data_IF_183529840050
#
_entry.id   IF_183529840050
#
_cell.length_a   1.000
_cell.length_b   1.000
_cell.length_c   1.000
_cell.angle_alpha   90.00
_cell.angle_beta   90.00
_cell.angle_gamma   90.00
#
_symmetry.space_group_name_H-M   'P 1'
#
loop_
_entity.id
_entity.type
_entity.pdbx_description
1 polymer ?
#
# COMPACT_ATOMS: atom_id res chain seq x y z
N UNK A 1 12.99 6.51 21.20
CA UNK A 1 12.52 5.01 21.28
C UNK A 1 13.50 4.71 21.88
N UNK A 2 13.21 3.57 22.82
CA UNK A 2 14.32 2.80 24.10
C UNK A 2 13.95 1.46 23.38
N UNK A 3 15.15 0.35 22.76
CA UNK A 3 14.73 -0.69 22.80
C UNK A 3 14.68 -1.86 23.50
N UNK A 4 13.44 -1.72 23.58
CA UNK A 4 13.39 -2.78 25.09
C UNK A 4 13.90 -4.80 24.72
N UNK A 5 14.14 -4.93 25.61
CA UNK A 5 15.05 -6.38 25.24
C UNK A 5 13.84 -7.53 24.49
N UNK A 6 13.88 -8.36 24.42
CA UNK A 6 12.85 -9.56 24.10
C UNK A 6 12.45 -9.95 25.40
N UNK A 7 12.76 -9.62 26.63
CA UNK A 7 12.97 -10.38 27.95
C UNK A 7 12.21 -9.65 28.27
N UNK A 8 12.16 -8.40 27.95
CA UNK A 8 11.15 -7.45 28.88
C UNK A 8 10.33 -7.67 28.15
N UNK A 9 9.91 -7.79 27.02
CA UNK A 9 8.57 -7.70 26.03
C UNK A 9 7.78 -9.29 26.48
N UNK A 10 8.39 -10.58 26.66
CA UNK A 10 7.96 -11.44 27.42
C UNK A 10 7.24 -11.48 28.93
N UNK A 11 8.27 -10.70 29.72
CA UNK A 11 7.62 -10.42 31.29
C UNK A 11 6.31 -9.56 30.98
N UNK A 12 6.52 -8.20 30.14
CA UNK A 12 5.75 -7.28 29.93
C UNK A 12 4.02 -8.01 29.42
N UNK A 13 4.22 -9.40 28.43
CA UNK A 13 3.10 -9.96 27.97
C UNK A 13 2.64 -10.78 29.71
N UNK A 14 3.15 -11.58 29.97
CA UNK A 14 2.84 -12.12 31.14
C UNK A 14 2.23 -11.38 32.36
N UNK A 15 2.25 -10.11 32.29
CA UNK A 15 1.89 -9.12 33.69
C UNK A 15 0.68 -8.26 33.10
N UNK A 16 0.07 -8.34 31.98
CA UNK A 16 -0.54 -7.56 31.02
C UNK A 16 -2.13 -8.24 30.88
N UNK A 17 -2.30 -9.27 31.15
CA UNK A 17 -3.14 -10.32 30.85
C UNK A 17 -3.67 -10.57 32.55
N UNK A 18 -4.90 -10.20 32.77
CA UNK A 18 -5.71 -10.40 33.70
C UNK A 18 -6.93 -11.05 33.26
N UNK A 19 -7.18 -12.03 33.33
CA UNK A 19 -8.31 -12.92 32.89
C UNK A 19 -8.39 -14.08 33.44
N UNK A 20 -8.66 -14.24 34.59
CA UNK A 20 -9.64 -15.19 35.05
C UNK A 20 -9.87 -16.30 34.69
N UNK A 21 -8.84 -17.53 35.11
CA UNK A 21 -10.12 -18.68 36.22
C UNK A 21 -9.42 -19.14 37.40
N UNK A 22 -10.11 -18.82 38.34
CA UNK A 22 -10.33 -19.30 39.61
C UNK A 22 -10.50 -21.15 39.25
N UNK A 23 -10.20 -21.83 40.27
CA UNK A 23 -10.81 -22.99 40.94
C UNK A 23 -9.21 -23.64 41.41
N UNK A 24 -9.20 -23.36 43.26
CA UNK A 24 -8.89 -24.36 44.09
C UNK A 24 -10.49 -24.78 44.02
N UNK A 25 -10.05 -26.52 44.68
CA UNK A 25 -10.80 -27.10 45.76
C UNK A 25 -9.88 -27.01 46.77
N UNK A 26 -9.75 -26.85 48.04
CA UNK A 26 -9.71 -27.29 49.09
C UNK A 26 -10.30 -28.24 49.52
N UNK A 27 -9.31 -29.18 50.29
CA UNK A 27 -10.12 -30.73 50.58
C UNK A 27 -9.07 -30.83 51.98
N UNK A 28 -9.48 -30.62 52.89
CA UNK A 28 -8.95 -30.81 54.38
C UNK A 28 -9.48 -32.31 54.67
N UNK A 29 -9.01 -32.72 55.59
CA UNK A 29 -9.83 -34.23 56.51
C UNK A 29 -9.76 -35.52 55.47
N UNK A 30 -8.63 -36.29 55.80
CA UNK A 30 -8.95 -37.52 55.69
C UNK A 30 -7.17 -38.37 56.38
N UNK A 31 -7.49 -37.90 57.94
CA UNK A 31 -6.33 -39.14 58.47
C UNK A 31 -6.48 -40.89 58.62
N UNK A 32 -5.68 -41.36 58.11
CA UNK A 32 -5.18 -42.69 58.90
C UNK A 32 -4.31 -43.30 58.06
N UNK A 33 -2.85 -43.56 58.19
CA UNK A 33 -2.24 -44.52 59.01
C UNK A 33 -2.22 -45.66 58.59
N UNK A 34 -1.16 -45.62 57.61
CA UNK A 34 -0.22 -47.05 57.67
C UNK A 34 1.21 -46.40 56.76
N UNK A 35 2.42 -46.71 57.34
CA UNK A 35 3.97 -46.65 55.96
C UNK A 35 4.12 -48.25 55.72
N UNK A 36 4.42 -48.70 54.47
CA UNK A 36 5.28 -49.71 54.26
C UNK A 36 6.50 -49.17 53.54
N UNK A 37 7.71 -49.54 54.71
CA UNK A 37 8.69 -49.45 54.00
C UNK A 37 9.39 -49.70 52.70
N UNK A 38 10.52 -48.98 52.02
CA UNK A 38 11.23 -49.48 51.34
C UNK A 38 11.29 -50.48 50.27
N UNK A 39 10.85 -49.60 48.75
CA UNK A 39 11.34 -50.31 47.57
C UNK A 39 12.62 -49.20 46.81
N UNK A 40 13.43 -49.70 47.52
CA UNK A 40 14.86 -49.14 46.93
C UNK A 40 15.17 -50.01 45.60
N UNK A 41 14.86 -49.38 44.74
CA UNK A 41 15.15 -49.97 43.35
C UNK A 41 15.39 -48.43 42.34
N UNK A 42 16.60 -47.87 43.29
CA UNK A 42 17.62 -46.97 42.11
C UNK A 42 18.04 -47.92 41.09
N UNK A 43 17.45 -48.12 40.36
CA UNK A 43 17.99 -48.80 38.72
C UNK A 43 18.81 -47.80 38.39
N UNK A 44 20.11 -48.22 38.33
CA UNK A 44 20.80 -46.89 37.71
C UNK A 44 20.64 -47.37 36.27
N UNK A 45 19.84 -45.85 35.66
CA UNK A 45 19.95 -46.00 34.17
C UNK A 45 21.22 -45.61 33.93
N UNK A 46 21.92 -46.53 33.78
CA UNK A 46 23.30 -46.66 32.98
C UNK A 46 23.00 -46.41 31.43
N UNK A 47 22.63 -45.52 30.93
CA UNK A 47 22.64 -44.95 29.49
C UNK A 47 23.71 -45.70 29.14
N UNK A 48 23.14 -46.98 28.06
CA UNK A 48 23.63 -47.85 27.26
C UNK A 48 24.42 -47.34 25.95
N UNK A 49 25.74 -47.40 26.00
CA UNK A 49 26.60 -46.89 24.50
C UNK A 49 25.38 -46.94 23.54
N UNK A 50 24.00 -47.72 22.94
CA UNK A 50 23.53 -47.88 21.96
C UNK A 50 22.46 -46.30 21.95
N UNK A 51 22.35 -46.25 23.67
CA UNK A 51 21.27 -45.18 23.57
C UNK A 51 22.05 -43.56 23.34
N UNK A 52 23.68 -44.04 23.71
CA UNK A 52 24.06 -42.24 23.41
C UNK A 52 24.06 -42.48 21.60
N UNK A 53 24.51 -43.31 21.12
CA UNK A 53 24.55 -43.36 19.61
C UNK A 53 23.06 -43.17 19.06
N UNK A 54 21.84 -43.35 19.65
CA UNK A 54 20.85 -43.23 19.26
C UNK A 54 20.48 -41.57 19.09
N UNK A 55 20.56 -41.27 20.90
CA UNK A 55 20.58 -39.92 21.36
C UNK A 55 21.81 -38.72 20.22
N UNK A 56 22.60 -39.08 20.00
CA UNK A 56 23.63 -38.26 19.16
C UNK A 56 22.52 -38.49 17.40
N UNK A 57 22.43 -39.20 17.22
CA UNK A 57 21.64 -38.84 15.65
C UNK A 57 20.38 -38.03 15.60
N UNK A 58 19.99 -38.40 17.25
CA UNK A 58 18.44 -37.56 17.12
C UNK A 58 18.89 -36.43 17.51
N UNK A 59 20.14 -35.49 17.89
CA UNK A 59 20.35 -34.38 18.10
C UNK A 59 21.15 -33.69 16.84
N UNK A 60 21.66 -34.54 16.01
CA UNK A 60 21.83 -34.13 14.54
C UNK A 60 20.77 -33.94 13.55
N UNK A 61 20.22 -34.85 14.03
CA UNK A 61 18.78 -34.19 12.81
C UNK A 61 17.99 -33.26 13.35
N UNK A 62 17.84 -33.24 14.39
CA UNK A 62 17.59 -32.02 15.46
C UNK A 62 18.05 -30.41 15.00
N UNK A 63 19.58 -30.88 14.92
CA UNK A 63 20.11 -29.70 14.87
C UNK A 63 19.87 -29.38 13.14
N UNK A 64 19.78 -30.00 12.13
CA UNK A 64 20.04 -30.05 10.57
C UNK A 64 18.76 -29.42 10.54
N UNK A 65 17.59 -29.95 11.42
CA UNK A 65 15.96 -29.80 11.19
C UNK A 65 16.04 -28.13 11.44
N UNK A 66 16.61 -27.56 12.22
CA UNK A 66 16.56 -26.54 13.30
C UNK A 66 17.41 -25.52 12.06
N UNK A 67 18.54 -25.88 11.77
CA UNK A 67 19.28 -25.24 10.67
C UNK A 67 18.51 -24.81 9.22
N UNK A 68 17.81 -25.63 8.58
CA UNK A 68 16.65 -25.34 7.33
C UNK A 68 15.52 -24.39 8.02
N UNK A 69 15.07 -24.91 9.35
CA UNK A 69 14.00 -23.97 9.71
C UNK A 69 14.36 -22.39 9.81
N UNK A 70 15.30 -22.10 10.77
CA UNK A 70 16.35 -21.10 10.83
C UNK A 70 16.50 -20.00 9.14
N UNK A 71 17.26 -21.08 8.16
CA UNK A 71 17.15 -20.45 6.86
C UNK A 71 15.84 -20.13 6.10
N UNK A 72 14.72 -20.99 6.15
CA UNK A 72 13.47 -20.54 5.72
C UNK A 72 12.92 -19.13 6.31
N UNK A 73 12.93 -18.85 7.88
CA UNK A 73 12.46 -17.83 8.89
C UNK A 73 13.45 -17.13 8.17
N UNK A 74 14.91 -16.68 8.01
CA UNK A 74 15.91 -15.68 7.93
C UNK A 74 15.25 -15.41 6.20
N UNK A 75 15.07 -16.21 5.27
CA UNK A 75 14.39 -15.92 3.81
C UNK A 75 13.17 -15.26 3.89
N UNK A 76 12.38 -15.50 4.42
CA UNK A 76 10.77 -14.89 5.05
C UNK A 76 11.29 -13.48 5.69
N UNK A 77 12.01 -13.52 6.72
CA UNK A 77 12.40 -11.85 6.97
C UNK A 77 13.20 -10.88 5.85
N UNK A 78 13.75 -11.81 5.18
CA UNK A 78 14.76 -10.90 4.09
C UNK A 78 13.12 -10.66 2.66
N UNK A 79 12.23 -11.37 2.97
CA UNK A 79 11.38 -11.21 1.93
C UNK A 79 10.01 -10.24 2.39
N UNK A 80 9.92 -10.32 3.57
CA UNK A 80 9.10 -9.35 4.41
C UNK A 80 9.62 -8.18 4.21
N UNK A 81 10.54 -8.14 4.41
CA UNK A 81 11.82 -6.59 4.51
C UNK A 81 11.64 -6.02 3.34
N UNK A 82 11.81 -6.64 2.41
CA UNK A 82 11.09 -6.38 0.88
C UNK A 82 10.45 -5.45 0.50
N UNK A 83 9.36 -6.06 1.36
CA UNK A 83 7.85 -6.03 0.52
C UNK A 83 7.98 -4.42 1.26
N UNK A 84 7.80 -4.43 2.77
CA UNK A 84 7.64 -3.34 3.53
C UNK A 84 8.67 -2.16 3.30
N UNK A 85 9.13 -2.20 2.72
CA UNK A 85 10.69 -0.90 1.94
C UNK A 85 9.37 -0.43 0.92
N UNK A 86 8.93 -1.20 -0.23
CA UNK A 86 8.17 -1.45 -1.52
C UNK A 86 7.07 -0.55 -0.93
N UNK A 87 6.53 -1.03 0.10
CA UNK A 87 4.73 0.15 0.42
C UNK A 87 5.37 1.18 0.91
N UNK A 88 6.85 1.63 1.64
CA UNK A 88 6.94 2.82 2.40
C UNK A 88 6.99 3.78 0.85
N UNK A 89 7.65 3.16 -0.14
CA UNK A 89 8.36 3.76 -1.47
C UNK A 89 6.83 4.25 -2.56
N UNK A 90 5.73 3.36 -2.30
CA UNK A 90 4.35 3.28 -2.67
C UNK A 90 3.66 4.24 -2.08
N UNK A 91 3.71 4.29 -0.96
CA UNK A 91 2.87 5.10 0.10
C UNK A 91 3.53 6.70 -0.22
N UNK A 92 4.69 7.07 -0.27
CA UNK A 92 5.51 8.18 -0.81
C UNK A 92 4.83 8.76 -2.15
N UNK A 93 5.34 7.68 -3.06
CA UNK A 93 4.38 8.29 -4.47
C UNK A 93 3.55 8.45 -4.20
N UNK A 94 2.45 8.11 -3.60
CA UNK A 94 0.85 8.51 -3.40
C UNK A 94 0.87 9.33 -2.81
N UNK A 95 1.39 9.70 -1.58
CA UNK A 95 1.61 11.18 -1.09
C UNK A 95 1.74 12.42 -2.02
N UNK A 96 2.89 11.96 -2.89
CA UNK A 96 3.31 12.96 -3.91
C UNK A 96 2.25 13.52 -4.69
N UNK A 97 1.57 12.11 -5.34
CA UNK A 97 0.67 12.10 -6.36
C UNK A 97 -0.50 12.89 -5.59
N UNK A 98 -0.86 12.69 -4.46
CA UNK A 98 -1.98 13.76 -3.58
C UNK A 98 -1.61 14.78 -3.38
N UNK A 99 -0.29 15.32 -3.40
CA UNK A 99 -0.16 16.63 -3.34
C UNK A 99 -0.43 17.41 -4.86
N UNK A 100 -0.01 16.83 -5.36
CA UNK A 100 0.15 17.42 -7.02
C UNK A 100 -1.81 17.49 -7.53
N UNK A 101 -2.17 16.46 -7.58
CA UNK A 101 -3.76 16.81 -7.30
C UNK A 101 -4.56 18.46 -6.17
N UNK A 102 -3.72 18.05 -5.63
CA UNK A 102 -4.23 19.45 -4.39
C UNK A 102 -4.02 20.57 -5.24
N UNK A 103 -2.55 20.52 -5.55
CA UNK A 103 -2.36 21.98 -6.72
C UNK A 103 -3.21 21.89 -7.63
N UNK A 104 -3.06 20.99 -8.67
CA UNK A 104 -3.99 21.37 -9.81
C UNK A 104 -5.86 21.77 -9.45
N UNK A 105 -6.23 21.05 -8.43
CA UNK A 105 -7.66 21.43 -8.08
C UNK A 105 -7.92 23.03 -7.77
N UNK A 106 -6.58 23.36 -6.98
CA UNK A 106 -6.64 24.59 -6.34
C UNK A 106 -6.49 25.82 -8.08
N UNK A 107 -5.79 25.31 -8.90
CA UNK A 107 -5.81 25.89 -10.13
C UNK A 107 -6.49 25.84 -10.76
N UNK A 108 -7.44 24.67 -10.99
CA UNK A 108 -8.32 24.67 -11.61
C UNK A 108 -9.77 25.65 -11.15
N UNK A 109 -9.60 25.72 -9.71
CA UNK A 109 -10.57 26.67 -9.04
C UNK A 109 -10.36 28.40 -9.24
N UNK A 110 -9.17 28.40 -9.45
CA UNK A 110 -8.55 29.86 -10.26
C UNK A 110 -9.52 29.85 -11.18
N UNK A 111 -8.88 29.17 -12.77
CA UNK A 111 -9.19 28.92 -13.64
C UNK A 111 -10.88 29.20 -13.97
N UNK A 112 -11.79 28.72 -13.07
CA UNK A 112 -13.23 28.50 -13.28
C UNK A 112 -13.36 30.19 -12.90
N UNK A 113 -13.41 30.41 -11.62
CA UNK A 113 -13.49 32.14 -11.14
C UNK A 113 -13.11 33.18 -12.11
N UNK A 114 -11.98 32.87 -12.73
CA UNK A 114 -11.40 33.91 -14.24
C UNK A 114 -12.45 33.89 -14.90
N UNK A 115 -13.06 32.53 -15.50
CA UNK A 115 -13.84 32.74 -16.58
C UNK A 115 -15.24 33.18 -15.89
N UNK A 116 -15.45 32.59 -14.45
CA UNK A 116 -16.74 33.43 -14.27
C UNK A 116 -17.11 34.93 -13.94
N UNK A 117 -15.74 35.70 -13.66
CA UNK A 117 -15.29 36.58 -14.00
C UNK A 117 -15.27 37.45 -15.57
N UNK A 118 -14.78 37.37 -16.72
CA UNK A 118 -14.48 37.17 -18.30
C UNK A 118 -15.88 37.37 -18.44
N UNK A 119 -16.70 36.12 -18.42
CA UNK A 119 -17.87 35.58 -18.38
C UNK A 119 -18.77 36.57 -18.27
N UNK A 120 -19.14 37.45 -16.67
CA UNK A 120 -19.82 38.69 -16.24
C UNK A 120 -19.15 40.07 -16.83
N UNK A 121 -18.16 40.08 -17.07
CA UNK A 121 -17.49 41.45 -17.80
C UNK A 121 -18.04 41.47 -19.34
N UNK A 122 -18.40 40.48 -19.87
CA UNK A 122 -18.65 40.28 -21.08
C UNK A 122 -19.98 40.79 -21.58
N UNK A 123 -20.78 40.16 -20.68
CA UNK A 123 -22.29 40.24 -20.42
C UNK A 123 -22.97 41.68 -19.80
N UNK A 124 -21.71 42.60 -18.95
CA UNK A 124 -22.18 43.68 -19.35
C UNK A 124 -22.09 44.53 -19.88
N UNK A 125 -20.88 44.28 -20.66
CA UNK A 125 -20.71 45.10 -22.28
C UNK A 125 -21.78 44.84 -23.63
N UNK A 126 -22.18 43.96 -23.51
CA UNK A 126 -23.21 43.94 -24.43
C UNK A 126 -24.66 44.38 -24.24
N UNK A 127 -24.83 44.90 -23.00
CA UNK A 127 -26.19 45.77 -22.81
C UNK A 127 -25.98 47.43 -22.68
N UNK A 128 -25.20 47.67 -23.44
CA UNK A 128 -25.11 49.34 -23.72
C UNK A 128 -25.07 49.53 -25.37
N UNK A 129 -26.32 48.81 -26.06
CA UNK A 129 -26.62 50.16 -27.02
C UNK A 129 -28.44 49.81 -27.23
N UNK A 130 -29.33 50.50 -27.08
CA UNK A 130 -30.86 50.49 -27.47
C UNK A 130 -30.86 50.61 -28.84
N UNK A 131 -31.54 49.62 -29.25
CA UNK A 131 -32.34 49.61 -30.79
C UNK A 131 -32.52 51.32 -31.18
N UNK A 132 -31.80 51.70 -32.26
CA UNK A 132 -32.17 52.71 -32.90
C UNK A 132 -32.09 52.02 -34.48
N UNK A 133 -33.34 51.64 -34.85
CA UNK A 133 -33.36 52.18 -36.33
C UNK A 133 -32.96 53.28 -37.47
N UNK A 134 -31.70 53.06 -37.98
CA UNK A 134 -32.37 53.74 -39.17
C UNK A 134 -31.36 52.93 -40.35
N UNK A 135 -32.79 52.62 -41.63
CA UNK A 135 -32.68 52.74 -42.71
C UNK A 135 -31.31 52.77 -43.54
N UNK A 136 -30.23 51.91 -43.63
CA UNK A 136 -29.12 51.81 -44.31
C UNK A 136 -28.96 51.08 -45.59
N UNK A 137 -28.81 52.27 -47.08
CA UNK A 137 -28.45 52.25 -48.27
C UNK A 137 -27.80 50.70 -48.34
N UNK A 138 -27.75 49.90 -48.80
CA UNK A 138 -26.76 48.69 -48.97
C UNK A 138 -25.71 49.25 -50.07
N UNK A 139 -25.54 50.91 -50.36
CA UNK A 139 -24.55 50.69 -51.66
C UNK A 139 -23.18 50.86 -51.32
N UNK A 140 -22.61 51.12 -50.58
CA UNK A 140 -21.30 51.74 -49.75
C UNK A 140 -20.59 51.02 -49.02
N UNK A 141 -20.09 49.92 -49.37
CA UNK A 141 -19.18 49.27 -48.51
C UNK A 141 -18.78 47.78 -49.17
N UNK A 142 -18.05 48.15 -50.56
CA UNK A 142 -16.87 47.48 -51.25
C UNK A 142 -15.66 47.84 -50.87
N UNK A 143 -15.01 47.41 -49.91
CA UNK A 143 -13.82 47.72 -49.86
C UNK A 143 -12.84 47.32 -48.72
N UNK A 144 -12.00 46.19 -48.80
CA UNK A 144 -11.15 45.49 -47.96
C UNK A 144 -11.62 44.18 -47.30
N UNK A 145 -12.17 43.28 -48.05
CA UNK A 145 -11.98 41.62 -48.20
C UNK A 145 -10.23 41.55 -48.19
N UNK A 146 -9.33 41.94 -47.24
CA UNK A 146 -8.07 41.44 -47.02
C UNK A 146 -8.56 39.88 -47.65
N UNK A 147 -7.48 39.15 -48.56
CA UNK A 147 -7.45 37.67 -48.88
C UNK A 147 -7.02 37.56 -47.39
N UNK A 148 -7.56 36.16 -46.90
CA UNK A 148 -6.96 35.39 -46.12
C UNK A 148 -6.54 34.46 -46.55
N UNK A 149 -5.51 33.94 -46.14
CA UNK A 149 -4.98 32.41 -46.58
C UNK A 149 -5.93 31.37 -46.83
N UNK A 150 -5.80 31.08 -47.85
CA UNK A 150 -6.57 29.94 -47.59
C UNK A 150 -5.61 28.74 -47.90
N UNK A 151 -5.11 28.19 -46.19
CA UNK A 151 -4.60 27.17 -46.22
C UNK A 151 -6.09 26.08 -46.58
N UNK A 152 -6.01 25.95 -47.88
CA UNK A 152 -6.11 24.55 -48.14
C UNK A 152 -5.93 23.19 -47.56
N UNK A 153 -6.83 22.90 -46.37
CA UNK A 153 -6.59 21.00 -46.38
C UNK A 153 -6.25 20.16 -47.40
N UNK A 154 -5.34 20.30 -47.78
CA UNK A 154 -5.43 18.97 -49.06
C UNK A 154 -5.41 18.00 -48.68
N UNK A 155 -6.73 17.49 -48.62
CA UNK A 155 -7.27 16.36 -48.43
C UNK A 155 -6.54 14.97 -49.37
N UNK A 156 -5.72 15.15 -49.78
CA UNK A 156 -4.79 14.64 -51.06
C UNK A 156 -3.83 13.94 -50.14
N UNK A 157 -3.93 13.31 -48.97
CA UNK A 157 -2.83 12.22 -48.48
C UNK A 157 -3.28 11.00 -48.22
N UNK A 158 -3.34 10.29 -49.09
CA UNK A 158 -3.41 8.60 -48.70
C UNK A 158 -3.60 8.01 -47.30
N UNK A 159 -5.11 7.32 -47.11
CA UNK A 159 -4.94 6.60 -45.95
C UNK A 159 -3.99 5.63 -45.99
N UNK A 160 -2.97 5.86 -45.35
CA UNK A 160 -1.45 5.14 -45.55
C UNK A 160 -1.94 4.38 -43.83
N UNK A 161 -2.47 3.07 -44.34
CA UNK A 161 -2.49 1.98 -43.45
C UNK A 161 -1.18 1.66 -42.65
N UNK A 162 -1.55 2.38 -41.25
CA UNK A 162 -0.43 2.03 -39.93
C UNK A 162 -1.10 2.06 -39.04
N UNK A 163 -1.96 1.47 -39.38
CA UNK A 163 -2.48 0.15 -37.78
C UNK A 163 -1.57 -0.51 -37.23
N UNK A 164 -1.05 0.18 -36.61
CA UNK A 164 -0.19 -0.37 -35.96
C UNK A 164 -0.76 -0.29 -34.09
N UNK A 165 -0.95 -1.39 -33.99
CA UNK A 165 -2.14 -1.75 -33.09
C UNK A 165 -1.38 -1.44 -31.74
N UNK A 166 -1.41 -0.76 -30.94
CA UNK A 166 -0.97 0.10 -29.66
C UNK A 166 -1.03 -1.45 -28.85
N UNK A 167 -0.05 -2.38 -28.28
CA UNK A 167 -0.55 -2.81 -27.40
C UNK A 167 -0.11 -2.44 -26.10
N UNK A 168 -0.88 -3.73 -25.02
CA UNK A 168 -1.26 -2.70 -23.27
C UNK A 168 0.04 -2.06 -23.10
N UNK A 169 1.13 -2.95 -23.51
CA UNK A 169 3.04 -2.62 -23.02
C UNK A 169 2.65 -0.71 -23.40
N UNK A 170 2.80 -0.07 -24.56
CA UNK A 170 2.30 0.96 -24.88
C UNK A 170 1.87 2.06 -24.51
N UNK A 171 0.06 1.71 -23.61
CA UNK A 171 -0.47 2.14 -23.04
C UNK A 171 -0.29 2.46 -21.51
N UNK A 172 0.73 1.65 -20.87
CA UNK A 172 1.26 1.65 -19.96
C UNK A 172 0.15 1.47 -18.87
N UNK A 173 -0.62 -0.10 -18.89
CA UNK A 173 -1.60 -0.54 -18.03
C UNK A 173 -0.67 -1.60 -17.82
N UNK A 174 -0.06 -1.79 -16.71
CA UNK A 174 0.60 -2.72 -15.65
C UNK A 174 -0.49 -3.62 -15.73
N UNK A 175 -0.23 -4.28 -15.99
CA UNK A 175 -1.32 -6.05 -15.80
C UNK A 175 -1.17 -6.55 -14.28
#
# INVERSE_FOLDING_TARGET
MTRKRLSDVLRDELENNPTDTSSTPDSELGADDQPPAASRSRRSNTLTKADLESMIEELKTNLTASQSSEAQLTQKVTLLQKELDAQKDLMQKLKADLKEAEQYQSKFAHAEETIRQLTAASALSNQATPKTTPEIDYRSQRLLLKKLPEHAIDHSVQPRAMAQKLTNADIGWVD
#
